data_IF_753444422646
#
_entry.id   IF_753444422646
#
_cell.length_a   1.000
_cell.length_b   1.000
_cell.length_c   1.000
_cell.angle_alpha   90.00
_cell.angle_beta   90.00
_cell.angle_gamma   90.00
#
_symmetry.space_group_name_H-M   'P 1'
#
loop_
_entity.id
_entity.type
_entity.pdbx_description
1 polymer ?
#
# COMPACT_ATOMS: atom_id res chain seq x y z
N UNK A 1 -19.83 -11.49 -8.23
CA UNK A 1 -19.73 -10.60 -7.05
C UNK A 1 -20.55 -10.84 -6.22
N UNK A 2 -21.33 -11.57 -4.65
CA UNK A 2 -22.55 -11.40 -4.11
C UNK A 2 -22.14 -9.83 -3.50
N UNK A 3 -23.04 -9.52 -3.91
CA UNK A 3 -23.55 -7.90 -3.43
C UNK A 3 -23.87 -7.58 -2.06
N UNK A 4 -23.13 -7.00 -1.62
CA UNK A 4 -23.24 -6.94 0.26
C UNK A 4 -24.97 -6.72 0.42
N UNK A 5 -25.37 -7.15 1.65
CA UNK A 5 -26.66 -7.20 2.08
C UNK A 5 -27.73 -5.88 2.02
N UNK A 6 -26.74 -4.73 2.26
CA UNK A 6 -27.50 -3.12 1.97
C UNK A 6 -27.33 -3.43 0.73
N UNK A 7 -26.83 -3.59 -0.44
CA UNK A 7 -26.61 -3.19 -1.44
C UNK A 7 -28.30 -3.80 -2.28
N UNK A 8 -28.47 -5.07 -1.67
CA UNK A 8 -29.83 -5.91 -2.20
C UNK A 8 -30.78 -4.76 -1.47
N UNK A 9 -30.55 -4.52 -0.57
CA UNK A 9 -31.95 -3.83 -0.02
C UNK A 9 -32.35 -2.39 -0.77
N UNK A 10 -31.23 -1.85 -1.30
CA UNK A 10 -31.10 -0.51 -1.81
C UNK A 10 -32.05 -0.66 -2.86
N UNK A 11 -31.50 -1.69 -4.05
CA UNK A 11 -31.72 -2.23 -5.10
C UNK A 11 -33.46 -2.65 -5.41
N UNK A 12 -33.79 -3.23 -4.28
CA UNK A 12 -35.24 -3.69 -3.68
C UNK A 12 -36.03 -2.18 -4.21
N UNK A 13 -35.36 -1.47 -2.99
CA UNK A 13 -36.15 0.02 -2.56
C UNK A 13 -36.65 0.78 -4.02
N UNK A 14 -35.57 0.78 -4.60
CA UNK A 14 -35.30 1.36 -6.29
C UNK A 14 -36.41 0.35 -7.06
N UNK A 15 -36.28 -0.52 -7.21
CA UNK A 15 -37.68 -1.36 -7.83
C UNK A 15 -36.86 -1.96 -9.28
N UNK A 16 -35.85 -1.94 -8.91
CA UNK A 16 -34.71 -2.40 -10.19
C UNK A 16 -33.38 -3.49 -9.60
N UNK A 17 -33.71 -4.58 -9.11
CA UNK A 17 -32.63 -5.69 -8.55
C UNK A 17 -31.37 -5.77 -9.84
N UNK A 18 -31.44 -5.48 -11.05
CA UNK A 18 -30.52 -5.34 -11.91
C UNK A 18 -29.80 -3.97 -12.42
N UNK A 19 -29.97 -3.01 -11.31
CA UNK A 19 -29.99 -1.42 -11.51
C UNK A 19 -28.08 -1.68 -12.61
N UNK A 20 -27.36 -2.05 -10.96
CA UNK A 20 -25.80 -2.47 -11.37
C UNK A 20 -25.02 -2.92 -12.06
N UNK A 21 -25.78 -3.97 -12.87
CA UNK A 21 -25.54 -5.11 -13.95
C UNK A 21 -25.85 -3.84 -14.81
N UNK A 22 -26.89 -3.38 -15.42
CA UNK A 22 -27.17 -2.63 -16.16
C UNK A 22 -26.23 -1.49 -16.80
N UNK A 23 -26.35 -0.62 -15.43
CA UNK A 23 -25.24 0.36 -15.81
C UNK A 23 -23.72 0.16 -16.25
N UNK A 24 -23.35 -1.09 -15.41
CA UNK A 24 -22.13 -1.38 -15.81
C UNK A 24 -21.87 -2.49 -16.95
N UNK A 25 -22.95 -2.46 -17.66
CA UNK A 25 -23.26 -3.21 -19.16
C UNK A 25 -23.69 -2.47 -20.40
N UNK A 26 -24.11 -1.29 -20.11
CA UNK A 26 -24.62 -0.57 -21.30
C UNK A 26 -23.91 1.10 -20.63
N UNK A 27 -23.13 1.30 -20.06
CA UNK A 27 -21.98 2.67 -19.86
C UNK A 27 -21.22 2.32 -19.89
N UNK A 28 -20.25 2.89 -21.07
CA UNK A 28 -19.40 3.48 -20.72
C UNK A 28 -18.84 4.30 -19.61
N UNK A 29 -17.39 4.09 -18.98
CA UNK A 29 -16.43 5.09 -18.02
C UNK A 29 -16.95 6.52 -18.07
N UNK A 30 -16.75 6.84 -19.28
CA UNK A 30 -17.14 8.34 -19.08
C UNK A 30 -18.60 8.78 -18.74
N UNK A 31 -19.41 7.81 -19.28
CA UNK A 31 -20.79 8.19 -19.14
C UNK A 31 -21.04 7.54 -17.76
N UNK A 32 -20.78 7.00 -17.36
CA UNK A 32 -21.21 6.58 -15.47
C UNK A 32 -20.38 7.56 -15.14
N UNK A 33 -19.05 8.48 -15.55
CA UNK A 33 -18.67 9.20 -14.85
C UNK A 33 -19.69 10.77 -14.92
N UNK A 34 -20.39 10.59 -15.76
CA UNK A 34 -21.04 11.83 -15.66
C UNK A 34 -22.67 11.53 -15.14
N UNK A 35 -22.78 10.63 -14.92
CA UNK A 35 -24.50 9.86 -14.19
C UNK A 35 -24.13 10.21 -12.62
N UNK A 36 -22.80 9.68 -12.34
CA UNK A 36 -22.26 10.23 -10.79
C UNK A 36 -22.49 11.39 -10.58
N UNK A 37 -21.56 12.27 -11.63
CA UNK A 37 -21.88 13.85 -11.28
C UNK A 37 -22.83 14.52 -10.87
N UNK A 38 -23.89 14.25 -12.11
CA UNK A 38 -25.61 14.12 -11.70
C UNK A 38 -26.46 13.79 -10.75
N UNK A 39 -25.86 12.85 -10.22
CA UNK A 39 -26.93 12.25 -9.10
C UNK A 39 -25.63 13.39 -8.04
N UNK A 40 -24.50 13.06 -7.81
CA UNK A 40 -23.86 14.07 -6.81
C UNK A 40 -24.45 16.22 -7.03
N UNK A 41 -25.20 16.15 -8.00
CA UNK A 41 -25.39 17.81 -8.07
C UNK A 41 -26.66 17.58 -7.60
N UNK A 42 -27.88 16.53 -7.93
CA UNK A 42 -29.11 16.69 -7.40
C UNK A 42 -28.91 16.51 -5.70
N UNK A 43 -28.33 15.48 -5.44
CA UNK A 43 -27.87 15.45 -3.37
C UNK A 43 -27.66 16.57 -3.16
N UNK A 44 -26.75 17.50 -3.66
CA UNK A 44 -26.15 18.32 -3.26
C UNK A 44 -27.15 19.58 -3.33
N UNK A 45 -28.26 19.73 -4.35
CA UNK A 45 -29.30 20.34 -4.59
C UNK A 45 -29.82 20.75 -3.35
N UNK A 46 -30.22 19.55 -2.86
CA UNK A 46 -30.87 19.15 -1.56
C UNK A 46 -30.63 19.23 -0.57
N UNK A 47 -29.33 19.72 -0.28
CA UNK A 47 -28.64 19.69 1.00
C UNK A 47 -28.81 21.24 1.90
N UNK A 48 -29.24 21.39 3.08
CA UNK A 48 -29.09 22.89 3.34
C UNK A 48 -27.43 22.83 4.34
N UNK A 49 -27.14 24.26 4.78
CA UNK A 49 -26.06 24.23 5.17
C UNK A 49 -25.94 23.87 6.78
N UNK A 50 -26.84 23.14 7.42
CA UNK A 50 -26.88 22.63 8.44
C UNK A 50 -26.91 21.26 8.22
N UNK A 51 -27.35 20.94 7.15
CA UNK A 51 -27.18 19.08 6.83
C UNK A 51 -25.38 19.07 6.01
N UNK A 52 -24.69 20.21 5.97
CA UNK A 52 -23.45 20.34 5.56
C UNK A 52 -22.21 20.09 6.92
N UNK A 53 -22.86 20.96 7.93
CA UNK A 53 -22.83 21.18 9.33
C UNK A 53 -22.77 20.21 10.14
N UNK A 54 -23.85 18.72 9.77
CA UNK A 54 -24.11 17.73 10.40
C UNK A 54 -22.80 16.36 9.48
N UNK A 55 -22.52 16.74 8.40
CA UNK A 55 -22.23 15.88 7.65
C UNK A 55 -20.74 16.45 8.07
N UNK A 56 -20.28 17.27 8.14
CA UNK A 56 -18.84 17.68 9.08
C UNK A 56 -18.92 17.23 10.25
N UNK A 57 -19.72 17.42 11.25
CA UNK A 57 -19.59 16.67 12.69
C UNK A 57 -19.73 15.15 12.80
N UNK A 58 -20.15 14.35 11.74
CA UNK A 58 -20.00 12.83 12.13
C UNK A 58 -18.62 12.57 11.01
N UNK A 59 -18.23 13.31 9.99
CA UNK A 59 -16.99 12.76 9.61
C UNK A 59 -16.18 12.95 9.73
N UNK A 60 -15.57 11.67 9.73
CA UNK A 60 -13.92 11.77 10.37
C UNK A 60 -12.89 12.15 9.22
N UNK A 61 -13.28 11.93 7.97
CA UNK A 61 -12.56 12.37 6.61
C UNK A 61 -12.26 14.04 6.74
N UNK A 62 -12.90 14.41 7.22
CA UNK A 62 -12.49 16.38 7.29
C UNK A 62 -11.92 17.03 8.36
N UNK A 63 -12.05 16.12 9.32
CA UNK A 63 -11.70 16.80 10.80
C UNK A 63 -10.06 17.22 10.43
N UNK A 64 -9.53 18.09 11.05
CA UNK A 64 -7.96 18.29 11.57
C UNK A 64 -7.29 17.32 12.34
N UNK A 65 -6.30 17.38 11.91
CA UNK A 65 -5.57 16.30 12.67
C UNK A 65 -4.87 16.96 13.66
N UNK A 66 -4.65 16.33 14.95
CA UNK A 66 -4.43 16.89 16.24
C UNK A 66 -2.37 16.51 16.18
N UNK A 67 -1.96 16.07 14.94
CA UNK A 67 -0.64 15.84 15.20
C UNK A 67 -0.38 16.82 14.45
N UNK A 68 0.93 17.25 15.01
CA UNK A 68 2.35 18.48 14.37
C UNK A 68 2.94 18.18 13.03
N UNK A 69 2.15 19.00 12.51
CA UNK A 69 2.78 19.34 10.96
C UNK A 69 3.76 19.24 10.81
N UNK A 70 4.88 20.41 11.57
CA UNK A 70 5.94 20.44 11.54
C UNK A 70 7.14 19.27 11.93
N UNK A 71 6.47 18.39 13.01
CA UNK A 71 7.17 17.28 13.00
C UNK A 71 6.72 15.50 12.05
N UNK A 72 6.19 16.09 11.09
CA UNK A 72 5.59 15.11 10.16
C UNK A 72 6.46 15.17 8.93
N UNK A 73 6.77 16.76 9.25
CA UNK A 73 7.69 16.92 7.92
C UNK A 73 8.95 16.70 8.17
N UNK A 74 9.67 16.94 9.17
CA UNK A 74 10.82 16.49 9.44
C UNK A 74 11.10 15.10 9.02
N UNK A 75 9.86 14.00 9.77
CA UNK A 75 9.72 12.62 9.28
C UNK A 75 9.85 12.37 8.00
N UNK A 76 9.38 12.77 7.38
CA UNK A 76 9.21 12.85 6.26
C UNK A 76 10.63 13.19 5.36
N UNK A 77 11.25 14.26 5.88
CA UNK A 77 12.81 14.42 5.26
C UNK A 77 13.47 13.34 5.65
N UNK A 78 13.43 13.09 6.83
CA UNK A 78 14.37 11.54 7.04
C UNK A 78 14.14 10.66 6.59
N UNK A 79 13.30 10.39 6.29
CA UNK A 79 12.90 9.07 5.42
C UNK A 79 13.87 9.47 4.05
N UNK A 80 13.16 10.73 3.35
CA UNK A 80 13.44 10.77 2.00
C UNK A 80 14.89 10.57 1.82
N UNK A 81 15.91 11.63 2.97
CA UNK A 81 17.53 11.90 2.94
C UNK A 81 17.59 10.52 2.91
N UNK A 82 17.15 9.44 3.94
CA UNK A 82 17.89 7.92 3.71
C UNK A 82 17.46 6.87 2.62
N UNK A 83 16.71 7.39 1.81
CA UNK A 83 15.91 6.52 0.54
C UNK A 83 16.91 6.82 -0.32
N UNK A 84 17.65 8.50 -0.74
CA UNK A 84 18.18 8.67 -1.63
C UNK A 84 19.75 8.37 -1.07
N UNK A 85 20.21 8.16 -0.01
CA UNK A 85 21.06 7.52 0.48
C UNK A 85 21.50 6.05 0.24
N UNK A 86 20.19 5.60 0.30
CA UNK A 86 20.19 3.81 -0.37
C UNK A 86 19.48 3.42 -1.69
N UNK A 87 19.65 4.88 -2.33
CA UNK A 87 19.43 4.50 -4.02
C UNK A 87 18.27 4.63 -4.18
N UNK A 88 17.37 4.88 -3.93
CA UNK A 88 15.81 5.03 -3.74
C UNK A 88 15.76 6.38 -4.86
N UNK A 89 14.72 6.33 -5.92
CA UNK A 89 14.25 7.62 -6.20
C UNK A 89 12.70 7.71 -5.81
N UNK A 90 12.59 9.32 -5.51
CA UNK A 90 11.09 9.57 -4.93
C UNK A 90 10.20 10.21 -6.41
N UNK A 91 8.97 9.37 -6.31
CA UNK A 91 7.95 10.16 -7.29
C UNK A 91 6.53 9.88 -6.60
N UNK A 92 5.64 10.51 -7.03
CA UNK A 92 4.27 10.55 -6.60
C UNK A 92 3.41 10.61 -8.24
N UNK A 93 2.00 9.56 -8.21
CA UNK A 93 1.17 9.66 -8.75
C UNK A 93 0.20 8.78 -8.19
N UNK A 94 -1.17 7.83 -8.81
CA UNK A 94 -2.05 7.54 -8.57
C UNK A 94 -2.34 5.99 -9.35
N UNK A 95 -3.36 5.01 -8.72
CA UNK A 95 -3.05 3.63 -9.63
C UNK A 95 -4.12 2.56 -8.85
N UNK A 96 -4.32 2.56 -9.74
CA UNK A 96 -5.43 1.25 -9.58
C UNK A 96 -5.64 -0.44 -9.19
N UNK A 97 -4.03 -0.98 -9.24
CA UNK A 97 -4.10 -2.53 -9.58
C UNK A 97 -4.06 -3.49 -8.70
N UNK A 98 -3.78 -2.48 -7.73
CA UNK A 98 -3.56 -3.39 -6.11
C UNK A 98 -5.10 -3.59 -5.97
N UNK A 99 -5.49 -5.25 -5.16
CA UNK A 99 -6.74 -5.59 -4.19
C UNK A 99 -7.17 -4.48 -3.10
N UNK A 100 -7.39 -3.09 -3.34
CA UNK A 100 -7.69 -2.38 -2.38
C UNK A 100 -9.18 -2.30 -3.12
N UNK A 101 -9.79 -3.17 -2.42
CA UNK A 101 -11.46 -3.04 -2.97
C UNK A 101 -12.11 -1.53 -2.51
N UNK A 102 -13.46 -1.41 -3.55
CA UNK A 102 -13.78 0.10 -3.03
C UNK A 102 -14.57 0.11 -2.15
N UNK A 103 -14.34 -1.23 -1.24
CA UNK A 103 -15.24 -0.77 0.18
C UNK A 103 -14.23 -0.42 1.42
N UNK A 104 -13.15 -0.16 1.09
CA UNK A 104 -11.45 0.12 1.42
C UNK A 104 -10.84 1.58 1.00
N UNK A 105 -11.11 1.85 -0.20
CA UNK A 105 -10.93 3.61 -0.86
C UNK A 105 -12.26 4.59 -0.83
N UNK A 106 -11.64 5.63 -0.48
CA UNK A 106 -12.65 6.54 -0.98
C UNK A 106 -12.87 7.00 -2.46
N UNK A 107 -13.61 7.06 -3.07
CA UNK A 107 -13.82 6.95 -4.85
C UNK A 107 -13.85 8.44 -4.94
N UNK A 108 -13.58 9.18 -5.64
CA UNK A 108 -13.28 10.18 -6.29
C UNK A 108 -14.61 10.13 -7.73
N UNK A 109 -14.93 11.57 -7.95
CA UNK A 109 -15.69 11.78 -9.60
C UNK A 109 -14.44 11.29 -10.64
N UNK A 110 -15.05 11.38 -11.54
CA UNK A 110 -14.09 11.27 -12.90
C UNK A 110 -13.15 10.17 -13.47
N UNK A 111 -13.55 8.57 -12.74
CA UNK A 111 -12.90 7.62 -12.89
C UNK A 111 -11.59 7.60 -11.80
N UNK A 112 -11.30 8.71 -10.82
CA UNK A 112 -10.04 8.53 -10.00
C UNK A 112 -10.53 8.05 -8.65
N UNK A 113 -9.52 7.87 -7.85
CA UNK A 113 -9.71 7.59 -5.94
C UNK A 113 -8.96 8.37 -5.52
N UNK A 114 -9.25 8.28 -4.07
CA UNK A 114 -8.36 9.45 -3.15
C UNK A 114 -6.61 8.00 -3.24
N UNK A 115 -5.82 9.03 -3.04
CA UNK A 115 -4.47 7.70 -2.67
C UNK A 115 -4.81 6.98 -1.38
N UNK A 116 -4.81 5.43 -1.58
CA UNK A 116 -5.12 4.59 -0.02
C UNK A 116 -4.16 3.91 0.11
N UNK A 117 -3.08 3.55 -1.38
CA UNK A 117 -1.55 3.03 -1.04
C UNK A 117 -0.37 3.30 -2.18
N UNK A 118 0.48 3.94 -1.95
CA UNK A 118 1.49 4.39 -3.03
C UNK A 118 2.28 3.33 -3.45
N UNK A 119 2.16 2.06 -3.02
CA UNK A 119 3.46 0.88 -3.57
C UNK A 119 2.60 0.44 -5.07
N UNK A 120 1.18 0.64 -5.05
CA UNK A 120 0.18 0.06 -6.77
C UNK A 120 0.61 1.27 -7.36
N UNK A 121 0.90 2.56 -7.18
CA UNK A 121 1.30 3.81 -8.25
C UNK A 121 2.73 3.45 -8.40
N UNK A 122 3.34 3.40 -7.90
CA UNK A 122 5.00 2.82 -8.29
C UNK A 122 4.97 2.00 -9.22
N UNK A 123 4.45 0.56 -9.25
CA UNK A 123 4.43 -0.57 -9.53
C UNK A 123 3.89 -0.14 -11.45
N UNK A 124 2.83 0.99 -11.35
CA UNK A 124 2.61 1.12 -12.61
C UNK A 124 3.31 2.33 -13.26
N UNK A 125 3.88 3.05 -12.52
CA UNK A 125 4.96 3.99 -13.32
C UNK A 125 6.17 3.02 -13.69
N UNK A 126 6.49 2.06 -12.79
CA UNK A 126 7.78 1.46 -13.13
C UNK A 126 7.28 0.28 -14.76
N UNK A 127 5.78 -0.43 -14.83
CA UNK A 127 5.54 -0.86 -15.68
C UNK A 127 5.16 -0.10 -16.69
N UNK A 128 4.61 0.51 -16.77
CA UNK A 128 4.49 2.11 -18.39
C UNK A 128 6.32 2.24 -18.01
N UNK A 129 7.17 2.85 -17.75
CA UNK A 129 8.40 3.00 -18.54
C UNK A 129 9.47 1.33 -18.46
N UNK A 130 8.81 0.49 -18.11
CA UNK A 130 9.46 -0.83 -18.88
C UNK A 130 8.82 -0.62 -20.08
N UNK A 131 7.10 -0.82 -20.14
CA UNK A 131 6.73 -1.15 -21.17
C UNK A 131 7.06 -0.35 -22.41
N UNK A 132 7.40 0.94 -22.05
CA UNK A 132 7.86 2.25 -23.03
C UNK A 132 9.33 2.53 -23.00
N UNK A 133 10.32 1.30 -22.87
CA UNK A 133 11.96 1.53 -22.36
C UNK A 133 12.47 2.48 -22.22
N UNK A 134 11.79 3.66 -21.12
CA UNK A 134 12.37 4.51 -20.53
C UNK A 134 13.45 4.17 -19.26
N UNK A 135 12.50 2.57 -18.72
CA UNK A 135 13.44 2.28 -18.01
C UNK A 135 13.79 0.72 -18.24
N UNK A 136 15.03 0.40 -17.54
CA UNK A 136 15.20 -0.94 -18.16
C UNK A 136 16.20 -1.75 -16.37
N UNK A 137 14.74 -2.65 -16.32
CA UNK A 137 15.13 -2.90 -15.55
C UNK A 137 15.61 -4.62 -15.08
N UNK A 138 16.14 -4.91 -16.50
CA UNK A 138 16.81 -6.10 -17.30
C UNK A 138 18.33 -6.02 -16.34
N UNK A 139 18.84 -4.89 -16.69
CA UNK A 139 20.57 -4.58 -16.58
C UNK A 139 20.46 -4.78 -15.18
N UNK A 140 19.96 -4.23 -14.03
CA UNK A 140 19.84 -3.35 -13.13
C UNK A 140 18.62 -3.35 -12.12
N UNK A 141 18.42 -4.00 -11.13
CA UNK A 141 17.10 -3.43 -10.55
C UNK A 141 16.74 -2.11 -10.83
N UNK A 142 16.01 -1.52 -10.35
CA UNK A 142 15.52 -0.53 -10.09
C UNK A 142 14.47 -0.26 -9.10
N UNK A 143 15.07 1.15 -8.06
CA UNK A 143 14.55 1.26 -6.64
C UNK A 143 13.53 2.70 -6.83
N UNK A 144 12.63 2.72 -6.28
CA UNK A 144 11.79 4.01 -6.49
C UNK A 144 10.97 3.70 -4.63
N UNK A 145 10.52 5.19 -4.40
CA UNK A 145 10.41 5.64 -2.73
C UNK A 145 9.20 6.97 -3.29
N UNK A 146 8.53 6.42 -2.46
CA UNK A 146 7.31 8.11 -2.58
C UNK A 146 7.23 8.28 -0.29
N UNK A 147 6.98 9.42 -0.44
CA UNK A 147 6.15 9.95 0.76
C UNK A 147 4.84 10.56 0.42
N UNK A 148 3.85 10.02 0.73
CA UNK A 148 2.43 10.26 0.56
C UNK A 148 1.28 10.05 1.82
N UNK A 149 0.48 11.21 1.67
CA UNK A 149 -0.60 11.53 2.52
C UNK A 149 -1.69 10.29 1.77
N UNK A 150 -1.91 9.31 2.48
CA UNK A 150 -2.80 8.40 2.14
C UNK A 150 -4.22 8.36 3.27
N UNK A 151 -5.49 7.76 2.51
CA UNK A 151 -6.34 7.89 2.59
C UNK A 151 -7.38 6.56 3.05
N UNK A 152 -7.18 6.00 3.81
CA UNK A 152 -8.09 4.74 4.34
C UNK A 152 -10.03 4.60 4.67
N UNK A 153 -10.58 4.35 3.71
CA UNK A 153 -12.10 4.06 3.75
C UNK A 153 -12.35 2.95 5.42
N UNK A 154 -11.79 2.02 5.42
CA UNK A 154 -12.24 1.05 6.57
C UNK A 154 -11.96 1.57 7.88
N UNK A 155 -12.84 1.23 8.42
CA UNK A 155 -13.20 1.95 9.52
C UNK A 155 -12.68 0.72 10.67
N UNK A 156 -11.99 0.68 11.39
CA UNK A 156 -10.93 0.62 12.78
C UNK A 156 -11.90 0.91 13.91
N UNK A 157 -12.21 0.68 15.23
CA UNK A 157 -12.63 1.07 16.33
C UNK A 157 -11.25 1.47 17.37
N UNK A 158 -10.31 0.85 16.79
CA UNK A 158 -8.64 0.97 17.26
C UNK A 158 -7.92 2.65 17.60
N UNK A 159 -7.62 3.11 18.63
CA UNK A 159 -7.80 5.00 18.47
C UNK A 159 -6.47 5.51 17.44
N UNK A 160 -5.33 4.48 17.13
CA UNK A 160 -4.43 4.68 16.36
C UNK A 160 -4.62 4.07 14.99
N UNK A 161 -5.76 4.05 14.46
CA UNK A 161 -5.92 3.96 12.69
C UNK A 161 -6.29 5.72 12.36
N UNK A 162 -5.56 6.37 11.75
CA UNK A 162 -6.26 7.20 11.10
C UNK A 162 -6.81 7.02 9.78
N UNK A 163 -7.85 8.12 9.51
CA UNK A 163 -8.71 7.84 8.51
C UNK A 163 -7.48 8.52 6.73
N UNK A 164 -6.82 9.65 7.43
CA UNK A 164 -5.85 10.10 6.57
C UNK A 164 -4.39 9.71 7.26
N UNK A 165 -3.30 9.44 6.61
CA UNK A 165 -2.19 9.34 7.37
C UNK A 165 -1.18 9.47 6.29
N UNK A 166 0.32 9.95 6.80
CA UNK A 166 1.51 9.82 5.57
C UNK A 166 1.66 8.17 6.23
N UNK A 167 2.37 7.88 4.77
CA UNK A 167 3.05 6.14 4.03
C UNK A 167 3.70 7.03 3.65
N UNK A 168 4.97 6.22 4.04
CA UNK A 168 6.58 6.21 3.16
C UNK A 168 6.56 4.80 2.67
N UNK A 169 6.64 4.54 1.28
CA UNK A 169 7.12 3.28 0.35
C UNK A 169 7.98 3.20 -0.19
N UNK A 170 8.54 2.01 -0.20
CA UNK A 170 9.79 1.56 -0.73
C UNK A 170 9.45 0.22 -1.70
N UNK A 171 9.74 0.56 -3.44
CA UNK A 171 9.17 -0.39 -4.49
C UNK A 171 10.53 -0.67 -4.77
N UNK A 172 10.81 -2.32 -5.07
CA UNK A 172 12.07 -2.46 -6.40
C UNK A 172 11.48 -3.40 -7.24
N UNK A 173 11.88 -2.92 -8.34
CA UNK A 173 11.56 -3.87 -9.20
C UNK A 173 12.93 -4.39 -10.40
N UNK A 174 12.81 -5.86 -10.75
CA UNK A 174 14.05 -6.40 -11.36
C UNK A 174 13.29 -7.48 -12.45
N UNK A 175 14.00 -8.41 -12.28
CA UNK A 175 13.98 -10.38 -13.17
C UNK A 175 14.21 -10.97 -12.53
N UNK A 176 13.55 -11.98 -12.45
CA UNK A 176 14.14 -13.46 -12.16
C UNK A 176 15.36 -13.85 -13.21
N UNK A 177 16.58 -13.83 -12.35
CA UNK A 177 18.03 -14.49 -13.02
C UNK A 177 18.39 -15.70 -12.72
N UNK A 178 17.96 -16.27 -12.18
CA UNK A 178 17.78 -17.55 -10.76
C UNK A 178 18.24 -17.12 -9.60
N UNK A 179 18.13 -18.58 -9.30
CA UNK A 179 19.12 -18.66 -7.36
C UNK A 179 18.48 -17.66 -6.74
N UNK A 180 16.95 -17.02 -6.59
CA UNK A 180 16.48 -15.72 -6.09
C UNK A 180 17.42 -14.89 -5.61
N UNK A 181 18.15 -14.55 -6.51
CA UNK A 181 18.78 -12.93 -6.79
C UNK A 181 18.49 -12.34 -6.28
N UNK A 182 17.30 -11.54 -7.21
CA UNK A 182 16.36 -10.59 -6.65
C UNK A 182 15.37 -10.70 -4.91
N UNK A 183 14.87 -11.61 -5.02
CA UNK A 183 14.35 -11.49 -4.14
C UNK A 183 15.17 -11.49 -2.45
N UNK A 184 16.60 -12.46 -2.57
CA UNK A 184 17.76 -12.25 -1.74
C UNK A 184 17.93 -10.57 -1.78
N UNK A 185 18.88 -10.00 -2.56
CA UNK A 185 18.70 -8.40 -3.03
C UNK A 185 18.39 -7.25 -2.19
N UNK A 186 16.52 -7.75 -2.79
CA UNK A 186 15.66 -6.30 -2.56
C UNK A 186 14.93 -6.66 -0.95
N UNK A 187 15.02 -8.30 -0.16
CA UNK A 187 14.45 -8.15 1.26
C UNK A 187 15.58 -7.59 1.92
N UNK A 188 16.94 -7.82 1.52
CA UNK A 188 18.28 -7.57 2.26
C UNK A 188 18.11 -5.84 2.22
N UNK A 189 17.53 -5.39 1.20
CA UNK A 189 17.67 -3.76 1.04
C UNK A 189 16.56 -3.20 1.78
N UNK A 190 15.31 -3.68 1.67
CA UNK A 190 14.41 -3.40 1.84
C UNK A 190 14.10 -2.91 4.02
N UNK A 191 14.77 -4.30 4.08
CA UNK A 191 14.62 -4.50 5.79
C UNK A 191 15.76 -3.76 6.26
N UNK A 192 17.33 -3.57 5.50
CA UNK A 192 18.16 -2.89 5.74
C UNK A 192 17.70 -1.33 5.91
N UNK A 193 16.82 -0.54 5.12
CA UNK A 193 16.30 0.66 5.26
C UNK A 193 16.07 0.66 6.34
N UNK A 194 14.67 -0.12 6.77
CA UNK A 194 14.21 -0.22 8.10
C UNK A 194 14.59 -0.15 9.73
N UNK A 195 15.68 -1.17 9.40
CA UNK A 195 16.67 -1.38 10.72
C UNK A 195 17.19 -0.33 11.05
N UNK A 196 18.45 0.17 9.56
CA UNK A 196 19.01 1.37 10.04
C UNK A 196 18.17 2.54 10.56
N UNK A 197 16.85 2.48 9.77
CA UNK A 197 16.13 4.10 10.30
C UNK A 197 15.40 3.94 11.79
N UNK A 198 15.03 3.07 11.86
CA UNK A 198 14.36 2.57 13.33
C UNK A 198 15.35 2.56 14.61
N UNK A 199 16.20 1.39 14.56
CA UNK A 199 17.18 1.06 15.18
C UNK A 199 18.51 1.74 15.23
N UNK A 200 18.93 2.18 13.86
CA UNK A 200 20.38 2.44 13.93
C UNK A 200 20.14 4.62 13.93
N UNK A 201 18.99 4.58 13.74
CA UNK A 201 18.89 6.20 13.50
C UNK A 201 18.25 7.25 14.60
N UNK A 202 17.07 6.43 15.07
CA UNK A 202 15.98 5.83 15.95
C UNK A 202 16.56 5.78 17.32
N UNK A 203 17.28 4.88 17.56
CA UNK A 203 18.12 4.49 18.90
C UNK A 203 16.76 3.10 18.77
N UNK A 204 15.71 2.68 18.32
CA UNK A 204 14.63 1.97 18.93
C UNK A 204 14.80 0.35 19.28
N UNK A 205 14.16 -0.63 19.70
CA UNK A 205 14.19 -2.37 19.32
C UNK A 205 13.53 -2.55 18.25
N UNK A 206 14.30 -3.42 16.94
CA UNK A 206 13.52 -3.67 16.26
C UNK A 206 13.36 -5.12 16.20
N UNK A 207 12.18 -5.57 15.85
CA UNK A 207 11.88 -7.26 15.40
C UNK A 207 11.72 -7.62 13.75
N UNK A 208 12.00 -8.44 13.25
CA UNK A 208 11.70 -8.74 11.86
C UNK A 208 10.76 -10.00 12.17
N UNK A 209 9.98 -9.80 11.16
CA UNK A 209 9.08 -11.40 11.07
C UNK A 209 8.38 -11.46 9.47
N UNK A 210 8.88 -12.62 9.34
CA UNK A 210 8.82 -13.35 8.42
C UNK A 210 7.63 -14.41 7.87
N UNK A 211 6.68 -14.30 7.51
CA UNK A 211 5.69 -14.93 7.19
C UNK A 211 5.29 -15.62 6.05
N UNK A 212 5.29 -17.00 6.21
CA UNK A 212 5.01 -17.79 5.10
C UNK A 212 3.64 -17.45 4.06
N UNK A 213 4.11 -17.69 2.68
CA UNK A 213 2.91 -17.24 1.69
C UNK A 213 2.71 -18.21 0.37
N UNK A 214 1.99 -18.49 0.14
CA UNK A 214 1.72 -19.24 -1.35
C UNK A 214 2.72 -18.51 -2.81
N UNK A 215 2.56 -18.80 -3.86
CA UNK A 215 2.92 -18.43 -5.07
C UNK A 215 4.22 -18.44 -5.56
N UNK A 216 5.17 -19.35 -4.74
CA UNK A 216 6.50 -20.38 -5.45
C UNK A 216 6.08 -21.76 -5.32
N UNK A 217 6.58 -22.43 -6.05
CA UNK A 217 6.57 -23.88 -6.33
C UNK A 217 6.82 -24.46 -5.20
N UNK A 218 7.68 -24.50 -4.23
CA UNK A 218 8.69 -24.60 -3.39
C UNK A 218 8.53 -23.79 -1.94
N UNK A 219 7.56 -23.18 -1.34
CA UNK A 219 7.01 -22.75 -0.87
C UNK A 219 8.06 -22.19 0.62
N UNK A 220 8.05 -23.40 1.24
CA UNK A 220 8.98 -23.55 3.06
C UNK A 220 10.21 -23.42 1.83
N UNK A 221 11.12 -24.38 1.19
CA UNK A 221 12.47 -23.90 0.62
C UNK A 221 13.14 -22.76 0.11
N UNK A 222 11.86 -21.82 -0.36
CA UNK A 222 11.64 -20.24 -0.65
C UNK A 222 11.89 -19.66 0.47
N UNK A 223 11.64 -20.04 1.60
CA UNK A 223 11.70 -19.40 3.03
C UNK A 223 12.77 -19.93 3.71
N UNK A 224 13.19 -20.92 3.60
CA UNK A 224 14.24 -21.28 4.34
C UNK A 224 15.62 -20.69 3.54
N UNK A 225 15.47 -20.55 2.09
CA UNK A 225 16.71 -19.47 1.87
C UNK A 225 16.80 -18.08 1.77
N UNK A 226 15.64 -17.74 2.45
CA UNK A 226 15.61 -16.13 2.76
C UNK A 226 16.10 -16.20 3.64
N UNK A 227 15.79 -16.92 5.08
CA UNK A 227 16.41 -16.96 6.19
C UNK A 227 17.68 -17.10 6.30
N UNK A 228 17.97 -18.25 5.34
CA UNK A 228 19.63 -18.54 5.93
C UNK A 228 20.18 -17.16 5.31
N UNK A 229 19.65 -16.40 4.40
CA UNK A 229 20.49 -15.36 3.96
C UNK A 229 20.35 -14.26 4.56
N UNK A 230 19.24 -13.71 5.14
CA UNK A 230 18.63 -12.92 6.12
C UNK A 230 19.69 -13.14 7.73
N UNK A 231 19.74 -14.28 8.02
CA UNK A 231 20.68 -14.59 9.02
C UNK A 231 21.83 -14.25 9.02
N UNK A 232 22.44 -14.58 7.60
CA UNK A 232 24.00 -13.81 7.56
C UNK A 232 23.99 -12.22 7.39
N UNK A 233 23.39 -11.51 6.47
CA UNK A 233 23.10 -10.16 6.75
C UNK A 233 22.85 -9.37 8.00
N UNK A 234 22.27 -9.61 8.91
CA UNK A 234 21.90 -9.40 10.03
C UNK A 234 22.13 -10.07 10.93
N UNK A 235 22.95 -10.88 11.71
CA UNK A 235 23.39 -11.28 12.30
C UNK A 235 22.73 -11.19 14.07
N UNK A 236 22.96 -10.04 14.14
CA UNK A 236 21.94 -9.40 15.32
C UNK A 236 20.68 -8.95 15.45
N UNK A 237 19.89 -8.95 14.15
CA UNK A 237 18.85 -9.02 14.53
C UNK A 237 17.80 -9.93 14.80
N UNK A 238 16.75 -9.69 15.54
CA UNK A 238 16.03 -10.79 15.60
C UNK A 238 15.29 -10.92 15.04
N UNK A 239 15.34 -12.12 13.62
CA UNK A 239 14.38 -12.81 12.77
C UNK A 239 13.39 -13.72 13.55
N UNK A 240 12.18 -13.84 13.23
CA UNK A 240 10.70 -14.45 13.75
C UNK A 240 10.20 -15.19 12.63
N UNK A 241 10.13 -16.54 12.68
CA UNK A 241 9.12 -16.82 11.64
C UNK A 241 7.92 -17.26 11.92
N UNK A 242 6.88 -16.90 11.31
CA UNK A 242 5.65 -17.57 11.02
C UNK A 242 5.36 -18.51 9.81
N UNK A 243 5.17 -19.27 9.87
CA UNK A 243 4.64 -20.57 9.49
C UNK A 243 3.34 -21.00 8.88
N UNK A 244 2.51 -20.19 9.80
CA UNK A 244 1.26 -20.50 9.75
C UNK A 244 0.77 -19.87 8.40
N UNK A 245 0.03 -20.42 7.81
CA UNK A 245 -0.25 -19.96 6.17
C UNK A 245 -1.41 -18.98 6.49
N UNK A 246 -1.49 -17.27 6.01
CA UNK A 246 -2.87 -16.55 6.52
C UNK A 246 -3.19 -16.30 5.24
N UNK A 247 -4.53 -15.98 5.29
CA UNK A 247 -5.38 -15.58 4.29
C UNK A 247 -5.08 -14.25 3.49
N UNK A 248 -3.99 -13.72 3.73
CA UNK A 248 -3.60 -12.38 3.20
C UNK A 248 -3.44 -12.45 1.41
N UNK A 249 -3.76 -12.55 0.45
CA UNK A 249 -4.28 -13.32 -0.75
C UNK A 249 -3.13 -12.41 -1.78
N UNK A 250 -2.31 -11.33 -1.49
CA UNK A 250 -1.88 -10.87 -2.78
C UNK A 250 -0.64 -11.16 -2.51
N UNK A 251 0.48 -11.17 -1.31
CA UNK A 251 1.93 -11.56 -1.52
C UNK A 251 2.31 -13.20 -1.96
N UNK A 252 3.33 -13.02 -2.77
CA UNK A 252 3.51 -14.75 -3.02
C UNK A 252 5.29 -14.46 -2.34
N UNK A 253 4.73 -15.72 -2.26
CA UNK A 253 6.39 -16.74 -1.11
C UNK A 253 6.68 -15.98 -0.15
N UNK A 254 6.56 -14.78 0.48
CA UNK A 254 6.75 -14.57 2.08
C UNK A 254 6.12 -13.32 2.13
N UNK A 255 5.78 -12.38 2.75
CA UNK A 255 5.79 -10.81 3.55
C UNK A 255 6.87 -10.91 5.06
N UNK A 256 7.05 -9.47 5.23
CA UNK A 256 7.86 -9.46 6.66
C UNK A 256 7.35 -8.20 6.62
N UNK A 257 7.10 -8.39 8.50
CA UNK A 257 6.81 -7.28 8.62
C UNK A 257 7.73 -6.77 10.30
N UNK A 258 8.33 -5.51 9.79
CA UNK A 258 9.25 -4.56 11.00
C UNK A 258 8.45 -4.37 12.15
N UNK A 259 8.48 -4.82 13.53
CA UNK A 259 8.31 -4.28 14.74
C UNK A 259 8.77 -3.35 15.28
N UNK A 260 8.84 -2.43 16.13
CA UNK A 260 9.07 -1.53 16.79
C UNK A 260 8.62 -1.09 17.98
N UNK A 261 9.43 -2.04 19.20
CA UNK A 261 8.89 -1.61 20.63
C UNK A 261 7.34 -2.11 20.84
N UNK A 262 7.32 -3.60 20.24
CA UNK A 262 5.66 -3.70 20.02
C UNK A 262 5.12 -3.54 19.34
N UNK A 263 5.15 -2.58 18.41
CA UNK A 263 4.49 -2.17 17.14
C UNK A 263 4.00 -2.36 16.05
N UNK A 264 3.67 -3.57 15.11
CA UNK A 264 4.28 -3.76 13.78
C UNK A 264 4.02 -2.43 13.30
N UNK A 265 5.03 -1.54 12.25
CA UNK A 265 4.92 -0.33 11.86
C UNK A 265 5.45 -0.88 10.59
N UNK A 266 6.06 -1.72 10.02
CA UNK A 266 6.02 -1.72 8.58
C UNK A 266 5.62 -3.30 8.18
N UNK A 267 5.27 -3.52 6.93
CA UNK A 267 4.67 -4.15 6.46
C UNK A 267 5.22 -4.55 4.52
N UNK A 268 5.24 -5.70 4.43
CA UNK A 268 5.88 -5.87 2.59
C UNK A 268 6.28 -7.32 2.45
N UNK A 269 6.46 -7.54 0.84
CA UNK A 269 6.65 -8.61 0.50
C UNK A 269 6.88 -8.26 -1.01
N UNK A 270 6.38 -9.70 -1.45
CA UNK A 270 6.41 -10.11 -2.54
C UNK A 270 5.02 -9.95 -3.68
N UNK A 271 4.87 -9.39 -5.06
CA UNK A 271 4.00 -9.25 -5.52
C UNK A 271 4.08 -9.37 -6.86
N UNK A 272 3.26 -10.33 -7.51
CA UNK A 272 2.93 -10.37 -8.98
C UNK A 272 2.78 -9.30 -10.31
N UNK A 273 2.44 -7.99 -9.41
CA UNK A 273 1.84 -6.96 -10.52
C UNK A 273 2.24 -6.68 -11.78
N UNK A 274 3.93 -6.68 -11.52
CA UNK A 274 5.04 -6.24 -12.81
C UNK A 274 4.62 -7.60 -13.85
N UNK A 275 4.35 -8.83 -13.24
CA UNK A 275 4.11 -10.21 -14.11
C UNK A 275 3.04 -10.22 -14.99
N UNK A 276 1.34 -9.44 -14.39
CA UNK A 276 0.68 -9.15 -14.58
C UNK A 276 -0.12 -7.97 -15.77
N UNK A 277 0.87 -7.09 -15.36
CA UNK A 277 0.86 -5.75 -16.23
C UNK A 277 1.33 -5.80 -17.45
N UNK A 278 2.85 -6.73 -17.28
CA UNK A 278 3.57 -6.73 -18.60
C UNK A 278 3.68 -8.01 -19.04
N UNK A 279 2.74 -8.76 -18.94
CA UNK A 279 2.91 -9.89 -19.18
C UNK A 279 3.70 -11.04 -19.37
N UNK A 280 4.61 -10.99 -18.50
CA UNK A 280 6.06 -11.21 -18.09
C UNK A 280 6.09 -11.75 -17.26
N UNK A 281 6.47 -13.61 -16.60
CA UNK A 281 6.29 -14.37 -15.66
C UNK A 281 7.87 -13.77 -14.88
N UNK A 282 8.69 -13.46 -15.89
CA UNK A 282 10.53 -13.04 -15.35
C UNK A 282 9.91 -12.25 -14.71
N UNK A 283 9.06 -10.62 -14.88
CA UNK A 283 9.37 -9.59 -13.83
C UNK A 283 9.47 -9.69 -12.29
N UNK A 284 9.76 -9.23 -11.45
CA UNK A 284 9.89 -9.55 -10.03
C UNK A 284 9.63 -8.57 -9.27
N UNK A 285 9.10 -8.00 -8.28
CA UNK A 285 8.15 -6.64 -7.63
C UNK A 285 8.21 -7.14 -6.03
N UNK A 286 8.95 -6.12 -5.33
CA UNK A 286 8.95 -6.22 -3.71
C UNK A 286 8.59 -5.34 -3.26
N UNK A 287 7.49 -4.55 -2.58
CA UNK A 287 6.50 -3.38 -1.81
C UNK A 287 7.30 -3.64 -0.57
N UNK A 288 7.42 -2.84 0.36
CA UNK A 288 6.97 -2.07 1.82
C UNK A 288 6.31 -1.03 1.89
N UNK A 289 5.76 -1.01 2.88
CA UNK A 289 5.70 0.43 3.32
C UNK A 289 5.63 0.58 4.81
N UNK A 290 5.35 2.01 5.84
CA UNK A 290 5.56 2.44 6.63
C UNK A 290 4.67 3.69 6.94
N UNK A 291 4.09 3.56 8.31
CA UNK A 291 3.43 4.60 8.22
C UNK A 291 3.82 5.86 9.40
N UNK A 292 3.75 6.88 8.61
CA UNK A 292 4.69 7.99 9.12
C UNK A 292 4.12 8.81 10.55
N UNK A 293 2.92 8.37 10.36
CA UNK A 293 2.09 9.26 11.62
C UNK A 293 1.77 8.27 12.76
N UNK A 294 1.99 7.60 12.63
CA UNK A 294 1.78 6.12 13.65
C UNK A 294 3.41 5.90 14.81
N UNK A 295 4.52 7.07 13.77
CA UNK A 295 5.70 6.72 14.41
C UNK A 295 5.34 8.22 15.59
N UNK A 296 4.77 9.37 15.15
CA UNK A 296 4.59 9.70 16.44
C UNK A 296 3.07 9.92 17.38
N UNK A 297 2.63 8.54 16.81
CA UNK A 297 1.39 8.23 17.80
C UNK A 297 2.09 7.44 18.97
N UNK A 298 2.69 6.85 18.45
CA UNK A 298 3.37 5.39 19.14
C UNK A 298 4.43 5.88 20.35
N UNK A 299 5.01 7.26 20.00
CA UNK A 299 6.14 7.85 20.36
C UNK A 299 7.15 7.59 20.32
N UNK A 300 7.47 7.11 18.88
CA UNK A 300 8.92 6.58 18.51
C UNK A 300 9.82 8.27 18.30
N UNK A 301 9.12 8.67 18.08
CA UNK A 301 9.63 9.89 18.23
C UNK A 301 9.38 11.67 19.04
N UNK A 302 10.23 12.20 19.69
CA UNK A 302 10.11 12.64 20.82
C UNK A 302 9.99 14.53 20.24
#
# INVERSE_FOLDING_TARGET
>A
MEHSQIVHTILAKLGNERLITELTTKLSQSEMTTLLLALSQEMTAQSSPVDLLNKYATNRFVKPSELSPIKLKKIELDMLELAEHRGFTSLGSCSVIAKVDQNKVISATRGVELMSDSTNMLAIYLANGIKNKSINNSISDVHVCAASRVTRGQWYKQANVLPHFGLFTLVSSGKDTGSYRFEKDTLTRHIAFYLHYYGGKLGQETKVFLHLRKGYTDSDGFLDRMVDHLNVEFPSCLLIEDRVESSNQYYKGLNFEVNVNGVNIVDGGFVDWTQQLLGNNKERLLISGTGMDLQLITGMIQ
#
